data_IF_376942776379
#
_entry.id   IF_376942776379
#
_cell.length_a   1.000
_cell.length_b   1.000
_cell.length_c   1.000
_cell.angle_alpha   90.00
_cell.angle_beta   90.00
_cell.angle_gamma   90.00
#
_symmetry.space_group_name_H-M   'P 1'
#
loop_
_entity.id
_entity.type
_entity.pdbx_description
1 polymer ?
#
# COMPACT_ATOMS: atom_id res chain seq x y z
N UNK A 1 26.15 9.45 7.44
CA UNK A 1 24.94 9.73 7.79
C UNK A 1 25.54 9.48 9.24
N UNK A 2 25.20 9.89 10.76
CA UNK A 2 25.66 9.53 11.69
C UNK A 2 24.81 8.39 12.40
N UNK A 3 25.62 7.50 12.35
CA UNK A 3 24.00 5.96 13.13
C UNK A 3 22.94 7.11 14.79
N UNK A 4 22.26 7.00 14.07
CA UNK A 4 20.68 7.55 14.90
C UNK A 4 20.82 7.21 16.41
N UNK A 5 21.15 8.02 17.23
CA UNK A 5 21.05 7.29 19.17
C UNK A 5 20.02 6.97 19.12
N UNK A 6 20.18 5.62 19.59
CA UNK A 6 18.96 4.94 20.12
C UNK A 6 18.87 4.97 21.50
N UNK A 7 17.44 4.82 21.61
CA UNK A 7 17.15 4.90 23.26
C UNK A 7 16.07 4.19 23.97
N UNK A 8 15.59 4.28 24.61
CA UNK A 8 15.12 3.05 25.74
C UNK A 8 13.70 3.62 24.87
N UNK A 9 12.33 2.20 24.71
CA UNK A 9 11.39 2.47 23.98
C UNK A 9 10.95 3.07 22.87
N UNK A 10 12.29 3.30 22.11
CA UNK A 10 12.41 3.73 20.57
C UNK A 10 11.19 2.50 19.98
N UNK A 11 10.58 2.80 19.14
CA UNK A 11 9.97 1.72 17.89
C UNK A 11 11.17 1.78 16.83
N UNK A 12 11.54 1.16 15.95
CA UNK A 12 11.79 0.74 14.87
C UNK A 12 11.57 0.25 13.80
N UNK A 13 11.09 0.85 12.90
CA UNK A 13 10.40 0.13 11.53
C UNK A 13 11.62 -0.10 10.93
N UNK A 14 11.73 -1.12 9.99
CA UNK A 14 12.26 -1.59 8.64
C UNK A 14 11.47 -1.73 7.73
N UNK A 15 11.64 -1.03 6.15
CA UNK A 15 10.63 -0.79 5.46
C UNK A 15 11.04 -1.92 4.13
N UNK A 16 9.97 -2.65 3.55
CA UNK A 16 10.39 -3.47 2.79
C UNK A 16 10.60 -2.34 0.88
N UNK A 17 10.24 -0.95 1.67
CA UNK A 17 10.84 -0.33 0.34
C UNK A 17 12.69 0.39 0.16
N UNK A 18 13.31 -0.08 1.54
CA UNK A 18 14.40 0.27 2.05
C UNK A 18 15.45 -0.38 0.54
N UNK A 19 16.36 0.57 0.12
CA UNK A 19 17.28 0.12 -0.58
C UNK A 19 18.37 -0.82 0.12
N UNK A 20 18.22 -0.39 1.28
CA UNK A 20 19.15 -0.58 2.32
C UNK A 20 18.57 -2.15 3.18
N UNK A 21 19.27 -3.10 2.72
CA UNK A 21 19.49 -4.11 3.79
C UNK A 21 19.75 -4.51 4.76
N UNK A 22 20.68 -3.57 5.26
CA UNK A 22 21.61 -3.57 6.47
C UNK A 22 21.09 -3.47 7.58
N UNK A 23 21.52 -3.75 9.20
CA UNK A 23 21.19 -3.25 10.07
C UNK A 23 21.14 -1.87 10.32
N UNK A 24 21.21 -0.80 9.68
CA UNK A 24 21.14 0.57 9.98
C UNK A 24 19.97 1.25 9.11
N UNK A 25 19.47 0.14 7.88
CA UNK A 25 18.17 0.97 6.98
C UNK A 25 16.77 0.50 7.43
N UNK A 26 16.86 1.25 8.92
CA UNK A 26 15.73 1.44 9.71
C UNK A 26 15.24 3.11 10.14
N UNK A 27 13.98 3.48 10.37
CA UNK A 27 13.24 4.74 10.71
C UNK A 27 13.06 4.44 12.14
N UNK A 28 13.39 5.22 12.95
CA UNK A 28 12.33 5.63 13.90
C UNK A 28 10.96 6.06 13.66
N UNK A 29 10.07 5.39 15.15
CA UNK A 29 8.58 5.46 14.40
C UNK A 29 8.25 6.72 15.23
N UNK A 30 7.24 7.55 14.95
CA UNK A 30 6.94 8.72 16.03
C UNK A 30 5.86 8.34 16.21
N UNK A 31 5.80 8.12 17.64
CA UNK A 31 4.80 8.14 18.78
C UNK A 31 3.71 9.29 18.88
N UNK A 32 3.32 10.31 18.06
CA UNK A 32 1.99 11.07 18.22
C UNK A 32 1.01 10.63 18.21
N UNK A 33 0.67 8.99 17.77
CA UNK A 33 -0.27 8.77 17.09
C UNK A 33 -0.46 9.17 15.59
N UNK A 34 -1.32 8.16 14.94
CA UNK A 34 -2.06 9.01 13.74
C UNK A 34 -3.63 8.63 13.49
N UNK A 35 -4.29 9.41 13.60
CA UNK A 35 -5.89 9.90 13.81
C UNK A 35 -5.79 9.40 11.80
N UNK A 36 -6.08 8.07 11.58
CA UNK A 36 -6.17 7.87 10.29
C UNK A 36 -7.86 8.36 9.86
N UNK A 37 -8.79 8.15 10.57
CA UNK A 37 -9.92 8.64 10.30
C UNK A 37 -10.00 9.92 10.19
N UNK A 38 -9.26 10.41 10.80
CA UNK A 38 -8.77 11.91 10.77
C UNK A 38 -8.82 13.01 9.77
N UNK A 39 -7.37 11.60 8.96
CA UNK A 39 -6.74 12.32 7.98
C UNK A 39 -7.48 11.87 6.85
N UNK A 40 -8.69 10.93 6.74
CA UNK A 40 -9.41 11.16 6.39
C UNK A 40 -10.47 11.99 5.64
N UNK A 41 -11.34 12.26 6.90
CA UNK A 41 -12.60 13.02 7.22
C UNK A 41 -11.48 14.53 6.83
N UNK A 42 -10.76 15.07 7.15
CA UNK A 42 -10.17 16.32 6.83
C UNK A 42 -9.74 16.25 5.08
N UNK A 43 -9.37 14.95 4.43
CA UNK A 43 -9.51 15.43 3.07
C UNK A 43 -10.78 15.17 1.79
N UNK A 44 -11.31 14.05 2.32
CA UNK A 44 -12.63 13.29 1.93
C UNK A 44 -13.45 12.56 2.79
N UNK A 45 -14.36 13.63 3.63
CA UNK A 45 -14.95 12.68 4.73
C UNK A 45 -16.04 11.80 3.78
N UNK A 46 -16.63 11.86 2.76
CA UNK A 46 -17.19 11.45 1.89
C UNK A 46 -16.87 9.69 2.23
N UNK A 47 -15.73 9.37 2.54
CA UNK A 47 -15.42 8.07 2.31
C UNK A 47 -15.27 7.43 3.69
N UNK A 48 -15.77 8.47 4.76
CA UNK A 48 -16.28 7.25 5.80
C UNK A 48 -17.81 7.36 6.10
N UNK A 49 -18.42 8.26 4.99
CA UNK A 49 -20.26 7.47 5.39
C UNK A 49 -20.10 6.09 5.39
N UNK A 50 -19.79 5.01 4.60
CA UNK A 50 -20.15 3.37 5.22
C UNK A 50 -20.18 3.38 6.68
N UNK A 51 -18.98 3.83 7.03
CA UNK A 51 -18.39 3.66 8.53
C UNK A 51 -19.68 4.12 9.82
N UNK A 52 -20.55 5.34 9.29
CA UNK A 52 -21.49 5.77 10.42
C UNK A 52 -20.41 6.30 11.54
N UNK A 53 -19.71 6.47 11.93
CA UNK A 53 -19.10 7.02 12.95
C UNK A 53 -18.50 5.87 13.92
N UNK A 54 -18.75 4.71 13.12
CA UNK A 54 -18.29 3.20 14.22
C UNK A 54 -16.63 3.53 14.10
N UNK A 55 -16.30 3.22 15.80
CA UNK A 55 -15.16 2.59 15.77
C UNK A 55 -14.57 1.20 14.82
N UNK A 56 -13.63 1.78 13.61
CA UNK A 56 -13.30 0.52 12.74
C UNK A 56 -12.28 -0.67 13.79
N UNK A 57 -12.18 -1.31 12.77
CA UNK A 57 -10.75 -2.60 12.84
C UNK A 57 -9.92 -2.22 12.02
N UNK A 58 -8.39 -1.57 12.60
CA UNK A 58 -7.01 -1.42 11.99
C UNK A 58 -6.59 -2.34 11.59
N UNK A 59 -6.44 -2.84 10.37
CA UNK A 59 -5.49 -4.36 10.19
C UNK A 59 -4.37 -3.51 9.39
N UNK A 60 -3.08 -3.66 9.89
CA UNK A 60 -1.74 -3.17 9.79
C UNK A 60 -1.40 -4.78 9.00
N UNK A 61 -1.46 -4.50 7.50
CA UNK A 61 -0.97 -5.82 6.69
C UNK A 61 0.35 -5.09 6.08
N UNK A 62 0.97 -3.84 6.52
CA UNK A 62 1.93 -3.13 5.40
C UNK A 62 3.34 -3.88 6.00
N UNK A 63 4.41 -4.00 5.35
CA UNK A 63 6.06 -4.39 5.42
C UNK A 63 6.62 -3.06 6.23
N UNK A 64 5.77 -2.15 7.38
CA UNK A 64 6.12 -1.11 7.70
C UNK A 64 5.13 -0.63 8.48
N UNK A 65 6.07 -0.22 10.01
CA UNK A 65 4.51 0.23 10.84
C UNK A 65 4.27 1.83 10.00
N UNK A 66 2.83 1.78 10.21
CA UNK A 66 2.73 3.09 9.40
C UNK A 66 2.03 3.96 10.42
N UNK A 67 2.70 4.29 11.18
CA UNK A 67 2.15 4.95 13.03
C UNK A 67 1.31 4.06 13.79
N UNK A 68 0.88 4.32 14.91
CA UNK A 68 0.00 4.11 15.58
C UNK A 68 -1.19 4.51 15.41
N UNK A 69 -2.29 3.85 14.77
CA UNK A 69 -4.12 4.37 14.66
C UNK A 69 -4.19 4.47 16.19
N UNK A 70 -4.62 5.76 15.93
CA UNK A 70 -5.25 5.97 17.62
C UNK A 70 -6.61 6.42 17.32
N UNK A 71 -7.47 5.54 16.53
CA UNK A 71 -8.54 5.95 16.41
C UNK A 71 -9.77 4.62 15.66
N UNK A 72 -9.45 3.49 15.97
CA UNK A 72 -9.76 2.16 15.74
C UNK A 72 -8.96 1.41 16.66
N UNK A 73 -9.43 -0.17 16.94
CA UNK A 73 -8.82 -1.28 17.09
C UNK A 73 -7.66 -1.78 16.57
N UNK A 74 -6.43 -1.52 16.49
CA UNK A 74 -5.52 -2.17 15.40
C UNK A 74 -5.22 -3.84 15.55
N UNK A 75 -5.25 -4.21 14.41
CA UNK A 75 -4.50 -5.79 14.44
C UNK A 75 -3.34 -5.58 13.65
N UNK A 76 -2.33 -6.33 14.33
CA UNK A 76 -0.98 -6.20 13.23
C UNK A 76 -0.74 -7.56 13.10
N UNK A 77 -1.08 -8.04 11.57
CA UNK A 77 -1.09 -9.12 11.12
C UNK A 77 0.08 -9.73 10.81
N UNK A 78 1.03 -9.19 11.18
CA UNK A 78 2.35 -9.62 10.53
C UNK A 78 2.83 -10.32 9.04
N UNK A 79 2.02 -9.64 8.12
CA UNK A 79 2.01 -9.65 6.98
C UNK A 79 1.45 -11.32 6.52
N UNK A 80 0.82 -11.76 7.53
CA UNK A 80 0.06 -13.25 7.45
C UNK A 80 -1.56 -12.81 6.54
N UNK A 81 -1.63 -13.17 5.17
CA UNK A 81 -2.79 -13.30 5.05
C UNK A 81 -3.93 -13.59 5.49
N UNK A 82 -3.58 -15.14 6.07
CA UNK A 82 -4.78 -15.66 7.34
C UNK A 82 -5.21 -14.96 8.90
N UNK A 83 -4.02 -14.09 9.63
CA UNK A 83 -4.10 -13.23 10.41
C UNK A 83 -5.10 -12.05 10.19
N UNK A 84 -4.89 -11.69 8.96
CA UNK A 84 -5.43 -10.55 8.57
C UNK A 84 -6.90 -10.96 8.20
N UNK A 85 -7.05 -11.91 7.15
CA UNK A 85 -8.77 -12.38 7.36
C UNK A 85 -9.33 -12.70 8.66
N UNK A 86 -8.92 -13.87 9.32
CA UNK A 86 -9.24 -13.39 10.99
C UNK A 86 -9.86 -12.38 11.83
N UNK A 87 -8.90 -11.13 11.52
CA UNK A 87 -9.35 -9.55 11.40
C UNK A 87 -10.40 -8.93 10.78
N UNK A 88 -10.37 -9.32 9.55
CA UNK A 88 -11.81 -9.16 8.75
C UNK A 88 -12.97 -10.05 9.51
N UNK A 89 -12.74 -10.79 9.76
CA UNK A 89 -13.94 -12.04 10.42
C UNK A 89 -14.23 -11.13 11.78
N UNK A 90 -13.78 -10.77 12.51
CA UNK A 90 -13.60 -10.17 13.63
C UNK A 90 -14.47 -8.90 13.79
N UNK A 91 -13.85 -8.40 12.74
CA UNK A 91 -14.56 -6.90 12.04
C UNK A 91 -16.25 -7.12 12.06
N UNK A 92 -16.36 -8.01 10.85
CA UNK A 92 -17.72 -8.74 10.90
C UNK A 92 -18.51 -8.95 11.43
N UNK A 93 -18.12 -9.66 12.83
CA UNK A 93 -18.45 -10.59 13.57
C UNK A 93 -19.23 -9.54 14.25
N UNK A 94 -18.18 -8.24 15.21
CA UNK A 94 -18.47 -7.24 15.87
C UNK A 94 -19.32 -6.06 15.35
N UNK A 95 -19.66 -6.24 14.45
CA UNK A 95 -20.71 -5.01 13.21
C UNK A 95 -19.36 -4.06 13.08
N UNK A 96 -18.22 -3.98 13.08
CA UNK A 96 -17.10 -2.75 13.03
C UNK A 96 -16.61 -3.01 11.07
N UNK A 97 -16.43 -1.50 10.86
CA UNK A 97 -15.71 -1.59 9.78
C UNK A 97 -14.53 -2.03 9.58
N UNK A 98 -13.66 -2.37 8.51
CA UNK A 98 -12.30 -2.45 8.59
C UNK A 98 -11.66 -1.34 7.35
N UNK A 99 -10.15 -0.97 8.39
CA UNK A 99 -9.20 -0.12 8.00
C UNK A 99 -8.22 -1.33 7.20
N UNK A 100 -7.68 -1.39 6.56
CA UNK A 100 -6.97 -2.06 5.78
C UNK A 100 -5.57 -1.45 4.83
N UNK A 101 -4.47 -1.34 6.00
CA UNK A 101 -3.27 -0.84 5.32
C UNK A 101 -2.41 -1.72 4.90
N UNK A 102 -1.70 -2.05 3.90
CA UNK A 102 -1.09 -3.11 2.75
C UNK A 102 -0.44 -2.22 1.91
N UNK A 103 0.18 -3.55 0.93
CA UNK A 103 0.87 -3.72 -0.32
C UNK A 103 -0.38 -3.86 -1.20
N UNK A 104 -0.87 -3.38 -2.33
CA UNK A 104 -1.87 -3.49 -2.99
C UNK A 104 -2.13 -5.02 -4.16
N UNK A 105 -0.90 -5.94 -3.98
CA UNK A 105 -1.11 -7.06 -4.31
C UNK A 105 -1.13 -7.89 -3.06
N UNK A 106 -0.90 -7.33 -1.74
CA UNK A 106 -0.65 -8.47 -0.36
C UNK A 106 -2.48 -8.26 -0.28
N UNK A 107 -3.07 -6.70 -0.63
CA UNK A 107 -4.38 -6.76 -0.72
C UNK A 107 -5.44 -7.31 -1.31
N UNK A 108 -4.75 -7.38 -2.70
CA UNK A 108 -5.39 -8.65 -3.75
C UNK A 108 -5.45 -10.11 -3.18
N UNK A 109 -4.64 -10.50 -2.68
CA UNK A 109 -4.40 -11.77 -2.39
C UNK A 109 -5.14 -12.01 -0.56
N UNK A 110 -5.18 -10.91 -0.22
CA UNK A 110 -6.31 -11.37 1.22
C UNK A 110 -7.59 -11.20 0.52
N UNK A 111 -7.78 -10.09 -0.07
CA UNK A 111 -9.30 -9.74 -0.29
C UNK A 111 -9.76 -11.49 -1.43
N UNK A 112 -9.34 -11.56 -2.31
CA UNK A 112 -9.82 -13.01 -2.83
C UNK A 112 -9.57 -14.43 -2.43
N UNK A 113 -8.62 -14.50 -1.08
CA UNK A 113 -8.34 -16.07 -0.31
C UNK A 113 -9.66 -15.64 0.38
N UNK A 114 -10.11 -14.77 1.09
CA UNK A 114 -11.09 -14.18 1.85
C UNK A 114 -12.47 -14.69 1.48
N UNK A 115 -12.84 -14.06 0.32
CA UNK A 115 -14.02 -14.12 -0.47
C UNK A 115 -13.98 -15.85 -1.05
N UNK A 116 -12.84 -16.44 -1.73
CA UNK A 116 -12.75 -17.93 -1.80
C UNK A 116 -12.89 -18.66 -0.69
N UNK A 117 -12.87 -18.69 0.31
CA UNK A 117 -13.05 -19.45 1.78
C UNK A 117 -14.64 -19.33 2.28
N UNK A 118 -15.36 -18.50 1.26
CA UNK A 118 -16.76 -17.83 1.76
C UNK A 118 -17.43 -17.71 2.50
N UNK A 119 -15.81 -16.68 3.41
CA UNK A 119 -15.63 -16.32 5.04
C UNK A 119 -17.15 -14.29 4.62
N UNK A 120 -17.67 -14.10 5.96
CA UNK A 120 -18.04 -12.84 5.58
C UNK A 120 -17.32 -11.97 5.61
N UNK A 121 -17.66 -10.90 5.34
CA UNK A 121 -16.66 -9.28 5.08
C UNK A 121 -17.24 -8.49 6.37
N UNK A 122 -16.45 -7.41 6.94
CA UNK A 122 -17.26 -6.45 7.52
C UNK A 122 -18.24 -6.05 6.54
N UNK A 123 -19.13 -4.77 6.89
CA UNK A 123 -20.04 -4.46 6.15
C UNK A 123 -19.38 -2.93 5.31
N UNK A 124 -18.59 -2.77 5.78
CA UNK A 124 -17.43 -1.58 4.59
C UNK A 124 -16.05 -1.85 5.25
N UNK A 125 -15.09 -1.53 3.99
CA UNK A 125 -13.84 -2.13 4.05
C UNK A 125 -13.47 -0.49 2.91
N UNK A 126 -12.43 -0.11 4.35
CA UNK A 126 -11.56 1.23 3.53
C UNK A 126 -10.20 0.80 3.30
N UNK A 127 -9.22 0.52 1.97
CA UNK A 127 -7.66 0.06 1.93
C UNK A 127 -7.15 1.47 2.04
N UNK A 128 -5.87 1.50 2.51
CA UNK A 128 -4.57 2.34 2.56
C UNK A 128 -3.72 1.79 1.93
N UNK A 129 -3.22 1.60 0.19
CA UNK A 129 -2.33 1.07 -0.34
C UNK A 129 -1.46 1.36 -0.56
N UNK A 130 -0.05 0.84 -0.28
CA UNK A 130 1.29 1.82 -0.82
C UNK A 130 2.59 0.94 -1.32
N UNK A 131 3.09 1.43 -1.59
CA UNK A 131 4.78 1.28 -1.58
C UNK A 131 5.08 1.24 -3.41
N UNK A 132 3.74 0.78 -4.35
CA UNK A 132 4.11 1.34 -5.31
C UNK A 132 2.65 1.79 -6.05
N UNK A 133 2.45 2.02 -7.02
CA UNK A 133 0.74 2.50 -7.87
C UNK A 133 -0.23 1.11 -7.79
N UNK A 134 -1.29 1.29 -7.44
CA UNK A 134 -2.12 -0.35 -7.33
C UNK A 134 -2.40 0.16 -9.29
N UNK A 135 -2.67 -1.04 -9.91
CA UNK A 135 -2.70 -1.15 -10.86
C UNK A 135 -4.76 -0.38 -10.75
N UNK A 136 -5.28 0.37 -12.13
CA UNK A 136 -6.69 0.38 -12.84
C UNK A 136 -7.67 -1.12 -12.52
N UNK A 137 -6.93 -1.76 -13.32
CA UNK A 137 -7.51 -3.29 -13.60
C UNK A 137 -7.80 -3.79 -11.90
N UNK A 138 -6.45 -3.70 -10.93
CA UNK A 138 -6.93 -4.58 -9.83
C UNK A 138 -7.71 -3.80 -9.01
N UNK A 139 -7.78 -2.47 -9.11
CA UNK A 139 -8.93 -1.52 -7.71
C UNK A 139 -10.26 -1.63 -8.78
N UNK A 140 -10.29 -2.08 -9.95
CA UNK A 140 -11.73 -2.31 -10.63
C UNK A 140 -12.27 -3.80 -10.42
N UNK A 141 -11.04 -4.41 -10.25
CA UNK A 141 -11.67 -6.28 -10.11
C UNK A 141 -11.49 -6.13 -8.34
N UNK A 142 -11.09 -5.73 -7.29
CA UNK A 142 -11.67 -5.49 -5.42
C UNK A 142 -12.85 -4.80 -5.60
N UNK A 143 -13.08 -3.78 -6.38
CA UNK A 143 -14.22 -3.03 -6.26
C UNK A 143 -15.32 -4.44 -6.79
N UNK A 144 -15.36 -4.81 -7.67
CA UNK A 144 -16.45 -5.44 -8.33
C UNK A 144 -16.26 -6.92 -7.40
N UNK A 145 -15.34 -7.69 -6.69
CA UNK A 145 -15.20 -8.17 -5.60
C UNK A 145 -16.12 -8.06 -4.58
N UNK A 146 -16.46 -6.85 -3.78
CA UNK A 146 -16.74 -6.07 -2.65
C UNK A 146 -17.99 -5.97 -2.89
N UNK A 147 -18.14 -5.22 -4.04
CA UNK A 147 -19.30 -5.00 -4.39
C UNK A 147 -20.49 -6.46 -5.03
N UNK A 148 -20.21 -7.57 -5.30
CA UNK A 148 -20.55 -8.77 -5.32
C UNK A 148 -20.91 -9.51 -4.17
N UNK A 149 -20.20 -9.09 -2.87
CA UNK A 149 -20.64 -9.03 -1.12
C UNK A 149 -21.70 -8.05 -0.76
N UNK A 150 -21.95 -6.92 -1.64
CA UNK A 150 -22.62 -5.87 -1.20
C UNK A 150 -22.04 -5.12 0.33
N UNK A 151 -20.55 -4.85 -0.10
CA UNK A 151 -19.79 -4.33 1.07
C UNK A 151 -18.67 -3.03 0.14
N UNK A 152 -19.30 -1.57 0.74
CA UNK A 152 -18.96 -0.89 0.07
C UNK A 152 -17.65 -0.65 0.44
N UNK A 153 -16.68 -0.23 -0.83
CA UNK A 153 -15.05 -0.43 -0.78
C UNK A 153 -14.70 1.12 -1.46
N UNK A 154 -13.59 1.13 -0.89
CA UNK A 154 -12.81 2.64 -1.26
C UNK A 154 -11.19 2.28 -0.85
N UNK A 155 -10.59 2.68 -2.08
CA UNK A 155 -9.17 2.26 -1.78
C UNK A 155 -8.90 3.83 -2.21
N UNK A 156 -7.94 4.19 -1.05
CA UNK A 156 -6.47 5.25 -1.45
C UNK A 156 -5.32 4.75 -1.23
N UNK A 157 -4.62 5.54 -2.31
CA UNK A 157 -3.09 5.25 -2.62
C UNK A 157 -2.74 6.35 -1.73
N UNK A 158 -1.60 5.19 -0.75
CA UNK A 158 -0.47 5.98 -0.27
C UNK A 158 0.79 5.91 -0.71
N UNK A 159 1.76 7.34 -0.58
CA UNK A 159 3.07 7.51 -1.23
C UNK A 159 3.93 7.80 0.12
N UNK A 160 5.05 7.78 0.09
CA UNK A 160 5.97 8.05 1.12
C UNK A 160 7.20 7.44 1.38
N UNK A 161 8.23 7.42 1.63
CA UNK A 161 10.01 6.89 1.44
C UNK A 161 10.21 6.36 2.92
N UNK A 162 10.58 4.87 2.92
CA UNK A 162 11.06 4.57 4.08
C UNK A 162 11.97 5.76 4.89
N UNK A 163 12.96 6.10 4.50
CA UNK A 163 14.12 7.04 5.02
C UNK A 163 13.29 8.36 5.78
N UNK A 164 12.04 8.54 5.52
CA UNK A 164 11.14 9.90 6.02
C UNK A 164 10.36 9.52 7.11
N UNK A 165 8.94 9.04 5.90
CA UNK A 165 7.24 8.19 6.72
C UNK A 165 7.05 7.49 6.24
N UNK A 166 5.99 6.56 6.46
CA UNK A 166 5.07 6.02 5.45
C UNK A 166 4.11 6.84 5.56
N UNK A 167 3.76 6.84 3.78
CA UNK A 167 2.23 7.37 3.62
C UNK A 167 2.19 9.42 3.84
N UNK A 168 3.47 9.82 3.29
CA UNK A 168 3.12 10.95 3.40
C UNK A 168 1.87 12.11 2.52
N UNK A 169 1.76 11.45 1.55
CA UNK A 169 0.84 11.48 0.35
C UNK A 169 -0.21 10.34 0.09
N UNK A 170 -1.36 11.02 0.18
CA UNK A 170 -2.52 10.29 -0.46
C UNK A 170 -3.50 10.72 -1.25
N UNK A 171 -3.61 9.77 -2.46
CA UNK A 171 -4.73 10.04 -3.13
C UNK A 171 -6.08 9.13 -3.24
N UNK A 172 -7.29 9.30 -3.70
CA UNK A 172 -8.07 8.71 -4.49
C UNK A 172 -8.86 9.46 -5.82
N UNK A 173 -8.27 10.15 -5.96
CA UNK A 173 -8.83 11.19 -7.26
C UNK A 173 -7.66 10.84 -8.59
N UNK A 174 -7.98 10.47 -9.46
CA UNK A 174 -7.39 10.30 -11.24
C UNK A 174 -7.22 11.97 -11.66
N UNK A 175 -6.16 11.64 -12.27
CA UNK A 175 -6.30 12.79 -13.47
C UNK A 175 -6.88 12.02 -14.58
N UNK A 176 -6.71 13.24 -15.59
CA UNK A 176 -7.19 12.45 -16.83
C UNK A 176 -6.96 11.44 -17.62
N UNK A 177 -4.83 11.23 -17.38
CA UNK A 177 -4.18 10.45 -17.60
C UNK A 177 -4.06 9.01 -16.73
N UNK A 178 -5.28 9.34 -15.77
CA UNK A 178 -5.24 7.67 -14.87
C UNK A 178 -4.01 7.62 -14.14
N UNK A 179 -3.19 9.30 -13.78
CA UNK A 179 -2.20 9.31 -12.67
C UNK A 179 -3.50 9.50 -11.25
N UNK A 180 -2.32 9.11 -10.21
CA UNK A 180 -3.01 9.08 -8.79
C UNK A 180 -2.78 10.64 -8.53
N UNK A 181 -3.61 11.22 -8.04
CA UNK A 181 -3.46 12.83 -7.32
C UNK A 181 -3.24 12.55 -6.34
N UNK A 182 -1.77 13.01 -5.86
CA UNK A 182 -1.38 13.10 -4.18
C UNK A 182 -1.74 14.04 -3.66
N UNK A 183 -2.51 14.38 -1.96
CA UNK A 183 -2.18 15.01 -1.32
C UNK A 183 -1.29 14.84 -0.23
N UNK A 184 -0.76 16.05 0.68
CA UNK A 184 -0.11 15.64 2.13
C UNK A 184 -1.07 15.17 2.95
N UNK A 185 -0.94 13.99 3.80
CA UNK A 185 -1.80 13.86 4.48
C UNK A 185 -1.78 14.93 6.06
N UNK A 186 -1.07 15.94 6.17
CA UNK A 186 -0.98 16.87 7.26
C UNK A 186 0.22 17.90 7.00
N UNK A 187 -0.42 19.01 7.66
CA UNK A 187 0.27 20.15 7.73
C UNK A 187 1.95 20.02 7.98
N UNK A 188 2.30 18.93 8.69
CA UNK A 188 3.75 18.59 8.97
C UNK A 188 4.63 17.63 7.85
N UNK A 189 3.98 17.81 6.75
CA UNK A 189 4.51 16.97 5.34
C UNK A 189 4.51 18.18 4.82
N UNK A 190 6.42 18.20 4.29
CA UNK A 190 6.66 19.31 3.16
C UNK A 190 6.80 18.41 1.72
N UNK A 191 6.57 18.64 0.82
CA UNK A 191 6.76 17.80 -0.64
C UNK A 191 7.12 19.57 -1.51
N UNK A 192 8.50 18.86 -1.74
CA UNK A 192 9.16 20.04 -3.17
C UNK A 192 9.64 19.55 -4.39
N UNK A 193 10.55 20.21 -5.41
CA UNK A 193 11.09 20.19 -6.47
C UNK A 193 12.55 20.08 -5.94
N UNK A 194 13.25 19.37 -6.71
CA UNK A 194 14.89 20.20 -6.52
C UNK A 194 15.03 19.20 -7.63
N UNK A 195 15.47 20.11 -8.95
CA UNK A 195 15.99 19.58 -10.75
C UNK A 195 14.94 18.69 -10.77
N UNK A 196 13.74 19.18 -10.65
CA UNK A 196 12.81 18.34 -11.16
C UNK A 196 12.09 16.78 -10.42
N UNK A 197 12.68 16.55 -9.30
CA UNK A 197 12.69 15.09 -8.91
C UNK A 197 12.12 15.96 -6.87
N UNK A 198 11.08 14.85 -6.95
CA UNK A 198 10.27 15.09 -5.69
C UNK A 198 10.84 14.77 -4.66
N UNK A 199 11.12 15.68 -3.47
CA UNK A 199 11.68 15.45 -2.22
C UNK A 199 10.29 16.12 -0.83
N UNK A 200 10.67 14.82 -0.69
CA UNK A 200 10.00 14.81 0.91
C UNK A 200 10.45 14.92 2.37
N UNK A 201 10.47 15.74 3.52
CA UNK A 201 10.63 16.06 4.79
C UNK A 201 9.36 16.04 5.37
N UNK A 202 9.87 15.89 7.25
CA UNK A 202 8.75 16.09 8.22
C UNK A 202 9.08 17.59 8.65
N UNK A 203 7.67 18.38 8.68
CA UNK A 203 8.04 19.82 9.52
C UNK A 203 7.96 19.42 11.19
N UNK A 204 8.47 20.57 12.10
CA UNK A 204 7.95 20.83 13.31
C UNK A 204 6.88 21.43 13.54
N UNK A 205 6.81 21.52 14.69
CA UNK A 205 5.47 22.50 15.19
C UNK A 205 5.45 23.92 15.04
N UNK A 206 6.34 24.41 14.35
CA UNK A 206 7.00 26.03 14.51
C UNK A 206 6.78 25.87 12.84
N UNK A 207 7.01 25.03 11.78
CA UNK A 207 7.08 24.74 10.71
C UNK A 207 8.44 24.98 10.19
N UNK A 208 9.46 23.92 10.56
CA UNK A 208 11.08 24.03 10.09
C UNK A 208 11.20 22.49 9.95
N UNK A 209 11.98 22.62 8.70
CA UNK A 209 12.27 21.15 8.46
C UNK A 209 13.14 20.47 10.05
N UNK A 210 12.44 19.21 9.98
CA UNK A 210 12.89 18.19 11.52
C UNK A 210 14.42 17.28 10.55
N UNK A 211 14.42 17.49 9.25
CA UNK A 211 15.31 17.05 8.58
C UNK A 211 15.87 17.50 7.49
N UNK A 212 16.93 17.19 6.37
CA UNK A 212 17.07 17.43 5.72
C UNK A 212 16.17 16.83 4.02
N UNK A 213 15.80 17.30 3.55
CA UNK A 213 14.73 16.71 2.67
C UNK A 213 15.42 15.60 2.04
N UNK A 214 14.61 14.80 1.70
CA UNK A 214 14.89 13.06 1.41
C UNK A 214 14.52 13.43 -0.35
N UNK A 215 15.35 12.79 -1.07
CA UNK A 215 15.49 12.70 -2.28
C UNK A 215 14.35 11.44 -2.74
N UNK A 216 13.02 11.59 -3.37
CA UNK A 216 12.20 10.34 -2.88
C UNK A 216 12.53 9.35 -4.69
N UNK A 217 13.36 9.81 -5.73
CA UNK A 217 13.59 8.84 -6.63
C UNK A 217 13.24 9.40 -7.47
N UNK A 218 11.64 9.43 -7.37
CA UNK A 218 11.07 9.90 -8.26
C UNK A 218 10.70 11.96 -9.33
N UNK A 219 9.87 12.02 -10.55
CA UNK A 219 10.11 12.91 -10.58
C UNK A 219 8.80 13.41 -10.38
N UNK A 220 8.22 14.61 -9.83
CA UNK A 220 6.43 14.85 -10.00
C UNK A 220 6.10 16.65 -10.32
N UNK A 221 5.46 16.90 -10.58
CA UNK A 221 4.36 18.07 -10.55
C UNK A 221 3.73 18.94 -9.63
N UNK A 222 4.17 19.80 -9.31
CA UNK A 222 3.69 20.61 -8.29
C UNK A 222 2.40 21.61 -8.46
N UNK A 223 1.00 21.15 -8.28
CA UNK A 223 -0.13 21.77 -8.56
C UNK A 223 -1.20 22.12 -7.73
N UNK A 224 -0.66 23.39 -6.94
CA UNK A 224 -1.07 24.02 -5.10
C UNK A 224 -0.66 22.82 -4.41
N UNK A 225 -2.22 22.23 -4.20
CA UNK A 225 -1.95 21.49 -2.60
C UNK A 225 -1.82 20.00 -3.50
N UNK A 226 -2.03 19.81 -4.82
CA UNK A 226 -1.98 18.66 -5.28
C UNK A 226 -0.70 18.00 -6.15
N UNK A 227 -0.35 16.67 -6.01
CA UNK A 227 1.42 16.12 -6.49
C UNK A 227 0.87 15.40 -7.48
N UNK A 228 1.63 15.18 -8.60
CA UNK A 228 1.45 14.33 -9.48
C UNK A 228 2.88 13.35 -9.62
N UNK A 229 2.38 12.36 -9.40
CA UNK A 229 4.23 11.44 -8.93
C UNK A 229 4.30 10.74 -10.45
N UNK A 230 5.25 10.85 -11.05
CA UNK A 230 6.05 9.95 -12.23
C UNK A 230 6.97 9.09 -11.77
N UNK A 231 6.33 8.01 -11.26
CA UNK A 231 7.92 6.86 -11.01
C UNK A 231 8.58 6.79 -11.89
N UNK A 232 9.79 6.61 -11.08
CA UNK A 232 11.32 6.10 -11.94
C UNK A 232 11.06 4.82 -12.41
N UNK A 233 11.24 4.36 -13.79
CA UNK A 233 11.47 3.27 -14.52
C UNK A 233 12.23 2.02 -13.48
N UNK A 234 12.96 2.18 -13.00
CA UNK A 234 13.47 1.10 -11.85
C UNK A 234 12.86 0.46 -10.98
N UNK A 235 11.70 0.90 -10.72
CA UNK A 235 10.77 0.80 -9.89
C UNK A 235 9.53 0.39 -10.53
N UNK A 236 9.15 1.13 -11.08
CA UNK A 236 7.90 0.52 -12.16
C UNK A 236 8.29 0.62 -13.71
N UNK A 237 8.20 -0.59 -14.22
CA UNK A 237 8.53 -0.90 -15.35
C UNK A 237 7.13 -0.83 -15.83
N UNK A 238 6.93 0.06 -17.28
CA UNK A 238 6.42 0.69 -18.43
C UNK A 238 5.38 -0.56 -18.58
N UNK A 239 6.28 -1.82 -19.06
CA UNK A 239 5.56 -2.61 -19.56
C UNK A 239 5.00 -3.71 -18.58
N UNK A 240 5.07 -3.60 -17.95
CA UNK A 240 4.73 -4.87 -16.74
C UNK A 240 3.18 -4.13 -16.32
N UNK A 241 3.32 -2.66 -16.22
CA UNK A 241 2.24 -2.27 -15.44
C UNK A 241 0.89 -1.66 -17.33
N UNK A 242 1.18 -2.02 -18.31
CA UNK A 242 0.65 -1.90 -19.30
C UNK A 242 0.04 -3.48 -19.18
N UNK A 243 0.82 -4.26 -19.03
CA UNK A 243 0.64 -6.26 -18.81
C UNK A 243 -0.88 -6.11 -17.58
N UNK A 244 -0.50 -5.67 -16.34
CA UNK A 244 -1.65 -5.85 -15.29
C UNK A 244 -2.80 -4.99 -15.69
N UNK A 245 -2.36 -3.70 -16.24
CA UNK A 245 -3.92 -3.21 -16.98
C UNK A 245 -4.70 -3.95 -17.45
N UNK A 246 -4.04 -4.72 -18.18
CA UNK A 246 -4.94 -5.60 -19.16
C UNK A 246 -5.31 -6.52 -18.68
N UNK A 247 -4.98 -6.96 -17.62
CA UNK A 247 -5.70 -7.94 -16.94
C UNK A 247 -7.41 -8.01 -16.32
N UNK A 248 -8.29 -8.78 -16.53
CA UNK A 248 -9.61 -8.70 -16.10
C UNK A 248 -9.75 -9.52 -14.97
N UNK A 249 -10.91 -9.59 -14.27
CA UNK A 249 -11.73 -10.27 -12.87
C UNK A 249 -11.12 -11.68 -13.06
N UNK A 250 -10.75 -12.59 -14.29
CA UNK A 250 -10.76 -13.71 -13.74
C UNK A 250 -8.97 -14.06 -13.93
N UNK A 251 -8.28 -13.12 -14.77
CA UNK A 251 -6.60 -12.91 -14.43
C UNK A 251 -6.60 -12.65 -13.02
N UNK A 252 -7.04 -11.70 -12.25
CA UNK A 252 -6.73 -11.52 -10.66
C UNK A 252 -7.28 -12.41 -9.88
N UNK A 253 -7.88 -12.86 -10.01
CA UNK A 253 -8.73 -14.23 -9.33
C UNK A 253 -7.90 -15.35 -9.02
N UNK A 254 -6.95 -15.39 -10.34
CA UNK A 254 -5.86 -16.66 -10.90
C UNK A 254 -4.40 -16.42 -10.04
N UNK A 255 -3.91 -14.69 -10.57
CA UNK A 255 -2.64 -14.87 -10.53
C UNK A 255 -2.44 -13.36 -9.25
N UNK A 256 -1.24 -13.56 -8.77
CA UNK A 256 -1.11 -12.37 -7.54
C UNK A 256 -0.93 -11.07 -8.09
N UNK A 257 -0.43 -10.82 -9.02
CA UNK A 257 0.00 -9.67 -9.49
C UNK A 257 1.53 -9.61 -9.66
N UNK A 258 2.42 -10.42 -8.61
CA UNK A 258 3.91 -11.17 -9.14
C UNK A 258 4.80 -11.23 -10.53
N UNK A 259 5.38 -10.58 -11.11
CA UNK A 259 5.60 -10.69 -12.33
C UNK A 259 6.92 -10.93 -12.85
N UNK A 260 7.87 -11.76 -13.42
CA UNK A 260 9.34 -12.14 -13.39
C UNK A 260 9.61 -12.13 -14.86
N UNK A 261 11.01 -11.95 -15.45
CA UNK A 261 11.25 -12.44 -16.40
C UNK A 261 11.86 -13.56 -16.85
N UNK A 262 11.56 -14.01 -17.59
CA UNK A 262 12.77 -15.49 -18.30
C UNK A 262 12.40 -15.57 -19.87
N UNK A 263 13.70 -15.65 -20.10
CA UNK A 263 14.03 -15.93 -21.87
C UNK A 263 12.82 -14.41 -22.61
N UNK A 264 12.84 -13.70 -22.29
CA UNK A 264 12.71 -12.23 -22.69
C UNK A 264 11.20 -12.01 -22.41
N UNK A 265 10.41 -13.28 -22.11
CA UNK A 265 9.20 -13.19 -21.76
C UNK A 265 8.39 -12.63 -20.23
N UNK A 266 7.51 -12.12 -20.24
CA UNK A 266 6.72 -12.10 -18.65
C UNK A 266 6.32 -13.55 -17.85
N UNK A 267 6.46 -13.57 -16.71
CA UNK A 267 6.25 -15.14 -16.46
C UNK A 267 5.17 -14.45 -14.94
N UNK A 268 4.45 -15.25 -14.56
CA UNK A 268 2.95 -14.55 -13.69
C UNK A 268 3.55 -15.59 -12.82
N UNK A 269 2.62 -15.09 -11.34
CA UNK A 269 2.74 -15.91 -9.84
C UNK A 269 1.28 -16.57 -10.21
N UNK A 270 1.00 -17.71 -9.96
CA UNK A 270 -0.61 -18.36 -9.56
C UNK A 270 -0.67 -18.02 -8.04
N UNK A 271 -2.17 -17.80 -7.66
CA UNK A 271 -2.18 -17.76 -5.98
C UNK A 271 -2.20 -19.45 -5.74
N UNK A 272 -2.30 -19.33 -4.66
CA UNK A 272 -2.08 -20.81 -4.26
C UNK A 272 -3.12 -21.67 -4.35
N UNK A 273 -2.46 -22.75 -4.83
CA UNK A 273 -3.52 -24.45 -5.09
C UNK A 273 -4.04 -24.06 -6.77
N UNK A 274 -3.94 -22.79 -7.53
CA UNK A 274 -4.60 -22.48 -8.87
C UNK A 274 -3.01 -23.45 -10.06
N UNK A 275 -4.02 -24.35 -10.93
CA UNK A 275 -2.74 -24.79 -11.68
C UNK A 275 -2.92 -24.13 -12.47
N UNK A 276 -1.69 -23.92 -13.37
CA UNK A 276 -1.23 -23.22 -14.50
C UNK A 276 -1.91 -23.47 -15.63
N UNK A 277 -2.59 -22.53 -16.40
CA UNK A 277 -2.98 -22.96 -17.80
C UNK A 277 -2.17 -22.15 -19.13
N UNK A 278 -0.63 -21.84 -18.78
CA UNK A 278 -0.01 -21.76 -19.53
C UNK A 278 1.66 -21.84 -19.68
N UNK A 279 2.43 -22.07 -20.39
CA UNK A 279 3.65 -21.81 -19.98
C UNK A 279 4.28 -20.70 -19.39
N UNK A 280 3.82 -19.65 -19.59
CA UNK A 280 3.75 -18.01 -18.99
C UNK A 280 3.56 -18.38 -17.33
N UNK A 281 2.80 -19.47 -16.98
CA UNK A 281 2.67 -18.98 -15.21
C UNK A 281 3.35 -20.05 -14.70
N UNK A 282 3.63 -19.92 -13.49
CA UNK A 282 4.48 -20.71 -12.16
C UNK A 282 3.33 -21.04 -11.17
N UNK A 283 3.16 -21.61 -10.37
CA UNK A 283 2.39 -22.13 -8.94
C UNK A 283 3.00 -21.07 -7.85
N UNK A 284 2.35 -21.20 -6.96
CA UNK A 284 2.72 -19.30 -6.31
C UNK A 284 4.65 -19.56 -5.47
N UNK A 285 4.73 -21.60 -5.10
CA UNK A 285 6.02 -21.42 -4.81
C UNK A 285 7.19 -21.63 -5.71
N UNK A 286 7.13 -22.30 -6.90
CA UNK A 286 7.51 -22.50 -7.94
C UNK A 286 8.38 -21.06 -8.10
N UNK A 287 7.50 -20.16 -8.40
CA UNK A 287 7.55 -18.54 -8.77
C UNK A 287 8.53 -18.14 -7.72
N UNK A 288 7.99 -18.37 -6.23
CA UNK A 288 8.87 -17.76 -4.77
C UNK A 288 10.57 -18.41 -5.16
N UNK A 289 10.88 -19.71 -5.30
CA UNK A 289 12.00 -19.91 -5.49
C UNK A 289 12.66 -19.70 -6.62
N UNK A 290 12.42 -19.42 -7.82
CA UNK A 290 13.14 -19.00 -9.07
C UNK A 290 12.89 -17.19 -8.82
N UNK A 291 12.15 -16.54 -8.51
CA UNK A 291 12.12 -15.10 -8.82
C UNK A 291 12.51 -14.85 -7.28
N UNK A 292 12.48 -14.91 -6.35
CA UNK A 292 12.33 -14.41 -5.37
C UNK A 292 11.09 -14.08 -5.12
N UNK A 293 10.07 -14.37 -3.81
CA UNK A 293 9.06 -13.56 -3.42
C UNK A 293 8.95 -13.09 -2.13
N UNK A 294 8.84 -12.14 -1.63
CA UNK A 294 7.57 -12.28 -0.42
C UNK A 294 7.08 -11.10 -0.40
N UNK A 295 5.64 -11.01 0.84
CA UNK A 295 5.32 -9.80 0.78
C UNK A 295 6.13 -8.59 2.11
N UNK A 296 6.99 -9.34 2.29
CA UNK A 296 8.01 -8.35 2.91
C UNK A 296 9.20 -7.45 1.78
N UNK A 297 8.59 -7.35 0.26
CA UNK A 297 9.55 -6.95 -0.75
C UNK A 297 8.50 -6.47 -1.97
N UNK A 298 8.85 -5.26 -1.88
CA UNK A 298 8.05 -4.02 -3.47
C UNK A 298 8.65 -5.65 -4.61
N UNK A 299 7.19 -5.81 -5.44
CA UNK A 299 8.00 -6.46 -6.51
C UNK A 299 9.11 -5.60 -7.51
N UNK A 300 9.40 -6.32 -8.07
CA UNK A 300 10.78 -5.53 -8.71
C UNK A 300 10.76 -5.94 -10.40
N UNK A 301 10.31 -4.64 -10.79
CA UNK A 301 9.52 -4.94 -12.14
C UNK A 301 10.36 -3.88 -12.81
N UNK A 302 11.17 -3.22 -12.32
CA UNK A 302 12.75 -2.81 -12.97
C UNK A 302 13.41 -3.94 -13.68
N UNK A 303 13.45 -4.39 -14.62
CA UNK A 303 14.59 -5.64 -14.75
C UNK A 303 16.11 -5.63 -15.20
#
# INVERSE_FOLDING_TARGET
>A
MSTPQLSAGDLLSYSAGSTQTGPDGFRKVTRGGLSLTAVVRAHWPQLLAPFRGRTPVVVNAYPATIGFPTDGVLVDCYLSTRTASRALQLAAREDMPAMLMCQSLFLAELLFRHAANGLRFPDAVIAIAGGYCTPRSLLQALTALLAEKGVPFTLLQGYGVAEVEAGMLWGVDYDAQGRVIYRRRGPDIHAGLIDGRLHLALLNAQGELLNAPFDTGDSAVLDGDDVLISNARSRLSPEVMAELEGWDMDAWRRRTGYVGRADGRLVFQLREGVPAAGDNELGYYLFGDRFGFSWLSKPQWGL
#
